data_IF_724209888942
#
_entry.id   IF_724209888942
#
_cell.length_a   1.000
_cell.length_b   1.000
_cell.length_c   1.000
_cell.angle_alpha   90.00
_cell.angle_beta   90.00
_cell.angle_gamma   90.00
#
_symmetry.space_group_name_H-M   'P 1'
#
loop_
_entity.id
_entity.type
_entity.pdbx_description
1 polymer ?
#
# COMPACT_ATOMS: atom_id res chain seq x y z
N UNK A 1 22.34 -5.52 10.13
CA UNK A 1 21.34 -4.01 9.23
C UNK A 1 20.50 -4.82 8.00
N UNK A 2 19.21 -3.86 7.62
CA UNK A 2 18.42 -4.54 6.65
C UNK A 2 18.19 -3.38 5.96
N UNK A 3 18.49 -3.37 4.40
CA UNK A 3 18.25 -2.38 3.34
C UNK A 3 17.70 -2.53 2.29
N UNK A 4 16.03 -2.49 2.51
CA UNK A 4 14.67 -2.97 1.48
C UNK A 4 15.41 -1.82 0.60
N UNK A 5 14.24 -1.98 -0.83
CA UNK A 5 15.01 -1.29 -2.60
C UNK A 5 14.85 -0.22 -2.19
N UNK A 6 16.31 0.69 -2.55
CA UNK A 6 16.40 2.31 -2.78
C UNK A 6 15.76 2.61 -3.80
N UNK A 7 14.82 3.26 -3.80
CA UNK A 7 14.13 4.58 -5.17
C UNK A 7 14.34 6.00 -4.53
N UNK A 8 14.02 6.46 -5.20
CA UNK A 8 14.10 8.27 -5.36
C UNK A 8 12.99 8.51 -4.27
N UNK A 9 13.06 8.87 -3.10
CA UNK A 9 12.10 9.46 -1.96
C UNK A 9 12.87 9.87 -0.85
N UNK A 10 12.06 11.17 -0.56
CA UNK A 10 12.76 12.15 0.22
C UNK A 10 13.77 13.04 0.17
N UNK A 11 14.14 13.59 -1.27
CA UNK A 11 14.87 13.83 -2.26
C UNK A 11 15.64 15.23 -1.05
N UNK A 12 14.13 16.30 -1.14
CA UNK A 12 14.72 17.06 -0.12
C UNK A 12 15.81 16.83 0.83
N UNK A 13 16.12 15.76 1.39
CA UNK A 13 16.69 15.23 2.38
C UNK A 13 18.20 14.34 2.59
N UNK A 14 17.79 13.22 1.81
CA UNK A 14 18.90 12.37 1.11
C UNK A 14 19.55 12.30 0.27
N UNK A 15 18.95 13.37 -0.79
CA UNK A 15 19.50 13.83 -1.70
C UNK A 15 18.70 13.47 -3.47
N UNK A 16 19.25 13.91 -4.54
CA UNK A 16 18.73 14.11 -5.67
C UNK A 16 19.51 12.59 -6.54
N UNK A 17 19.69 11.84 -6.07
CA UNK A 17 19.98 10.79 -7.25
C UNK A 17 19.98 9.61 -6.42
N UNK A 18 20.41 8.46 -6.89
CA UNK A 18 20.04 6.85 -5.72
C UNK A 18 21.12 6.83 -5.47
N UNK A 19 22.31 6.89 -6.13
CA UNK A 19 24.22 6.94 -5.28
C UNK A 19 23.94 7.46 -3.80
N UNK A 20 23.20 8.75 -3.69
CA UNK A 20 23.59 9.99 -2.52
C UNK A 20 22.25 9.18 -1.37
N UNK A 21 21.44 8.83 -1.91
CA UNK A 21 20.00 7.87 -1.04
C UNK A 21 20.67 6.72 -0.48
N UNK A 22 21.43 5.57 -1.37
CA UNK A 22 21.93 4.62 -1.23
C UNK A 22 23.29 4.69 -0.01
N UNK A 23 23.73 5.54 -0.11
CA UNK A 23 25.27 6.30 0.56
C UNK A 23 24.48 6.75 1.97
N UNK A 24 23.80 7.39 2.19
CA UNK A 24 23.29 8.08 3.53
C UNK A 24 22.63 6.46 4.17
N UNK A 25 22.10 5.61 3.51
CA UNK A 25 21.11 4.40 3.65
C UNK A 25 22.50 3.37 4.30
N UNK A 26 23.69 3.56 3.68
CA UNK A 26 24.76 2.49 3.84
C UNK A 26 24.77 2.63 5.36
N UNK A 27 24.66 4.05 5.86
CA UNK A 27 25.46 4.32 6.99
C UNK A 27 25.00 3.61 8.29
N UNK A 28 23.91 2.76 8.02
CA UNK A 28 23.02 1.59 9.27
C UNK A 28 24.14 0.40 9.31
N UNK A 29 25.21 0.13 8.31
CA UNK A 29 25.73 -0.84 8.33
C UNK A 29 27.13 -0.75 9.39
N UNK A 30 26.96 -1.68 10.55
CA UNK A 30 27.73 -1.83 11.42
C UNK A 30 29.14 -2.31 11.36
N UNK A 31 30.06 -2.07 11.96
CA UNK A 31 31.48 -2.66 11.98
C UNK A 31 31.30 -4.56 12.58
N UNK A 32 31.46 -5.05 11.95
CA UNK A 32 31.58 -6.54 12.22
C UNK A 32 30.30 -7.11 12.06
N UNK A 33 29.34 -6.26 11.76
CA UNK A 33 28.13 -6.72 11.14
C UNK A 33 27.51 -7.65 10.68
N UNK A 34 26.34 -7.54 10.16
CA UNK A 34 25.84 -8.10 8.77
C UNK A 34 24.68 -7.58 7.99
N UNK A 35 25.10 -7.24 6.69
CA UNK A 35 24.15 -6.81 5.98
C UNK A 35 22.95 -7.32 5.36
N UNK A 36 21.99 -7.42 5.44
CA UNK A 36 21.17 -8.28 4.35
C UNK A 36 20.20 -7.15 3.50
N UNK A 37 20.17 -7.46 2.26
CA UNK A 37 19.68 -6.10 1.03
C UNK A 37 18.92 -6.91 0.21
N UNK A 38 17.62 -6.19 -0.31
CA UNK A 38 16.78 -6.41 -0.74
C UNK A 38 17.49 -6.46 -2.25
N UNK A 39 17.64 -7.00 -3.67
CA UNK A 39 17.76 -6.83 -4.93
C UNK A 39 17.75 -5.01 -5.18
N UNK A 40 18.71 -4.74 -5.75
CA UNK A 40 18.79 -3.10 -5.97
C UNK A 40 19.58 -2.71 -7.32
N UNK A 41 19.11 -1.63 -7.36
CA UNK A 41 19.99 -1.25 -8.78
C UNK A 41 21.19 -1.13 -8.66
N UNK A 42 22.14 -1.63 -9.78
CA UNK A 42 23.41 -2.29 -9.99
C UNK A 42 24.72 -1.06 -9.24
N UNK A 43 24.21 0.25 -8.91
CA UNK A 43 25.16 1.00 -8.43
C UNK A 43 24.91 1.37 -7.35
N UNK A 44 23.73 0.98 -6.44
CA UNK A 44 23.06 1.24 -5.31
C UNK A 44 24.02 -0.16 -4.96
N UNK A 45 23.73 -1.24 -5.26
CA UNK A 45 24.55 -2.83 -4.71
C UNK A 45 25.92 -2.39 -4.27
N UNK A 46 26.55 -1.52 -5.76
CA UNK A 46 27.71 -1.33 -5.45
C UNK A 46 28.12 -1.08 -4.24
N UNK A 47 27.34 0.40 -3.86
CA UNK A 47 27.66 1.18 -3.00
C UNK A 47 27.29 0.48 -1.30
N UNK A 48 26.48 0.01 -1.37
CA UNK A 48 26.15 -1.19 -0.45
C UNK A 48 27.15 -2.14 0.38
N UNK A 49 27.87 -2.68 -0.96
CA UNK A 49 28.54 -3.79 -1.09
C UNK A 49 30.14 -3.26 -0.91
N UNK A 50 30.73 -2.17 -0.92
CA UNK A 50 31.70 -1.63 -0.81
C UNK A 50 31.40 -0.99 0.59
N UNK A 51 30.12 -0.23 1.09
CA UNK A 51 30.37 -0.01 2.93
C UNK A 51 30.65 -1.67 3.45
N UNK A 52 29.81 -2.06 2.95
CA UNK A 52 29.71 -3.40 4.44
C UNK A 52 31.29 -3.93 4.12
N UNK A 53 32.00 -4.15 2.75
CA UNK A 53 33.23 -4.74 2.74
C UNK A 53 34.47 -3.75 3.70
N UNK A 54 33.74 -2.23 4.01
CA UNK A 54 35.08 -1.21 4.60
C UNK A 54 34.83 -1.53 6.00
N UNK A 55 33.33 -2.05 6.40
CA UNK A 55 33.11 -1.92 8.23
C UNK A 55 33.11 -3.82 8.29
N UNK A 56 34.11 -4.84 7.86
CA UNK A 56 34.64 -6.11 7.51
C UNK A 56 33.25 -6.41 8.24
N UNK A 57 31.71 -6.33 7.53
CA UNK A 57 30.71 -6.78 7.72
C UNK A 57 30.36 -7.74 6.92
N UNK A 58 29.68 -9.20 7.36
CA UNK A 58 29.20 -10.35 6.30
C UNK A 58 27.67 -9.30 5.40
N UNK A 59 27.34 -10.17 4.60
CA UNK A 59 26.39 -9.16 3.74
C UNK A 59 26.05 -10.73 2.80
N UNK A 60 24.47 -10.35 2.50
CA UNK A 60 24.02 -11.58 1.47
C UNK A 60 22.50 -10.65 0.91
N UNK A 61 22.55 -10.33 -0.44
CA UNK A 61 21.38 -9.91 -0.89
C UNK A 61 20.76 -10.71 -1.79
N UNK A 62 19.47 -10.35 -1.54
CA UNK A 62 18.43 -11.04 -2.64
C UNK A 62 18.62 -11.62 -3.64
N UNK A 63 17.97 -12.87 -4.34
CA UNK A 63 18.34 -12.84 -5.98
C UNK A 63 19.58 -13.54 -5.70
N UNK A 64 20.64 -13.64 -5.34
CA UNK A 64 22.01 -14.86 -4.62
C UNK A 64 22.07 -15.48 -3.21
N UNK A 65 21.76 -14.94 -2.43
CA UNK A 65 21.89 -16.10 -1.00
C UNK A 65 20.69 -16.50 -1.09
N UNK A 66 19.94 -15.55 -1.10
CA UNK A 66 18.25 -15.95 -0.61
C UNK A 66 17.02 -14.89 -1.27
N UNK A 67 15.80 -15.82 -1.20
CA UNK A 67 14.44 -15.07 -2.14
C UNK A 67 13.58 -15.72 -2.16
N UNK A 68 12.80 -15.21 -2.95
CA UNK A 68 11.49 -16.68 -3.37
C UNK A 68 11.58 -17.34 -3.90
N UNK A 69 11.73 -18.44 -4.21
CA UNK A 69 11.95 -19.68 -4.91
C UNK A 69 10.46 -19.51 -5.68
N UNK A 70 8.92 -20.09 -5.02
CA UNK A 70 8.18 -19.82 -5.99
C UNK A 70 7.12 -19.29 -5.31
N UNK A 71 5.70 -18.50 -6.01
CA UNK A 71 4.84 -17.53 -5.32
C UNK A 71 4.12 -18.54 -5.91
N UNK A 72 2.48 -18.50 -5.63
CA UNK A 72 1.25 -18.41 -5.66
C UNK A 72 0.03 -18.18 -4.98
N UNK A 73 -0.71 -17.06 -5.67
CA UNK A 73 -1.53 -16.54 -5.23
C UNK A 73 -2.58 -17.21 -4.60
N UNK A 74 -3.21 -16.67 -3.33
CA UNK A 74 -3.96 -17.60 -2.58
C UNK A 74 -5.11 -16.60 -1.75
N UNK A 75 -6.44 -17.18 -1.40
CA UNK A 75 -7.32 -16.89 -1.02
C UNK A 75 -7.09 -15.76 0.10
N UNK A 76 -6.52 -14.50 -0.04
CA UNK A 76 -6.70 -13.63 1.86
C UNK A 76 -5.14 -13.54 1.35
N UNK A 77 -4.57 -13.87 0.41
CA UNK A 77 -2.89 -13.57 0.70
C UNK A 77 -1.87 -14.57 -0.37
N UNK A 78 -1.21 -14.88 0.09
CA UNK A 78 -0.02 -15.84 -1.06
C UNK A 78 0.59 -17.24 -0.04
N UNK A 79 1.07 -18.25 -1.13
CA UNK A 79 1.57 -19.24 -0.48
C UNK A 79 3.33 -19.37 -1.05
N UNK A 80 3.99 -19.18 -0.40
CA UNK A 80 5.84 -18.71 -0.79
C UNK A 80 6.09 -20.20 -0.64
N UNK A 81 7.61 -20.45 -1.47
CA UNK A 81 8.15 -21.10 -1.03
C UNK A 81 9.80 -20.17 -0.70
N UNK A 82 10.33 -20.04 0.48
CA UNK A 82 11.43 -18.75 0.44
C UNK A 82 12.67 -19.32 0.77
N UNK A 83 13.50 -19.37 0.12
CA UNK A 83 15.19 -19.85 0.16
C UNK A 83 15.80 -18.53 1.27
N UNK A 84 16.00 -18.86 2.43
CA UNK A 84 16.80 -18.21 3.18
C UNK A 84 18.30 -18.25 3.47
N UNK A 85 19.00 -17.85 4.11
CA UNK A 85 20.70 -18.22 4.47
C UNK A 85 21.17 -19.23 4.47
N UNK A 86 20.64 -20.21 5.04
CA UNK A 86 21.05 -21.32 6.08
C UNK A 86 19.84 -22.78 5.56
N UNK A 87 18.19 -22.46 4.75
CA UNK A 87 17.60 -23.15 4.81
C UNK A 87 16.28 -22.74 3.44
N UNK A 88 15.59 -23.50 2.89
CA UNK A 88 14.39 -23.47 1.92
C UNK A 88 13.39 -23.40 3.09
N UNK A 89 12.11 -22.80 2.62
CA UNK A 89 11.00 -23.40 3.83
C UNK A 89 9.97 -22.90 2.73
N UNK A 90 9.64 -24.03 1.93
CA UNK A 90 8.13 -24.14 1.44
C UNK A 90 7.05 -24.13 2.16
N UNK A 91 5.69 -23.92 1.55
CA UNK A 91 4.23 -23.76 2.35
C UNK A 91 4.33 -23.02 3.06
N UNK A 92 4.98 -21.56 2.89
CA UNK A 92 4.77 -20.36 4.04
C UNK A 92 3.49 -19.75 3.47
N UNK A 93 2.20 -19.59 4.43
CA UNK A 93 1.13 -18.83 4.27
C UNK A 93 1.41 -16.99 4.78
N UNK A 94 1.41 -16.82 3.61
CA UNK A 94 1.63 -15.15 4.46
C UNK A 94 0.58 -14.29 3.52
N UNK A 95 -0.15 -13.72 4.89
CA UNK A 95 -1.43 -13.18 4.64
C UNK A 95 -1.63 -11.76 3.65
N UNK A 96 -0.65 -11.48 2.78
CA UNK A 96 -0.37 -10.04 2.41
C UNK A 96 -0.39 -10.42 1.11
N UNK A 97 -0.98 -9.13 0.24
CA UNK A 97 -0.43 -9.42 -1.22
C UNK A 97 0.50 -8.14 -1.96
N UNK A 98 0.70 -9.59 -2.89
CA UNK A 98 2.09 -8.73 -3.73
C UNK A 98 3.13 -8.92 -4.09
N UNK A 99 3.76 -9.23 -4.88
CA UNK A 99 5.12 -9.84 -4.65
C UNK A 99 5.93 -8.86 -4.12
N UNK A 100 5.90 -7.75 -3.71
CA UNK A 100 7.05 -7.06 -3.00
C UNK A 100 6.75 -7.35 -2.06
N UNK A 101 5.33 -8.05 -1.06
CA UNK A 101 5.02 -8.38 0.28
C UNK A 101 6.02 -9.72 0.29
N UNK A 102 6.25 -10.76 -0.94
CA UNK A 102 6.57 -12.03 -0.78
C UNK A 102 8.30 -12.15 -0.87
N UNK A 103 9.21 -10.60 -1.27
CA UNK A 103 10.39 -10.45 -1.63
C UNK A 103 10.59 -9.54 0.21
N UNK A 104 9.72 -8.51 0.95
CA UNK A 104 9.97 -8.21 1.95
C UNK A 104 10.18 -9.52 2.95
N UNK A 105 9.26 -10.21 2.99
CA UNK A 105 8.98 -11.57 3.61
C UNK A 105 10.54 -12.42 4.03
N UNK A 106 11.25 -12.90 1.97
CA UNK A 106 12.31 -13.36 2.28
C UNK A 106 13.39 -12.22 2.77
N UNK A 107 13.40 -11.10 2.90
CA UNK A 107 13.98 -9.88 3.22
C UNK A 107 13.97 -10.11 5.08
N UNK A 108 12.88 -10.19 5.74
CA UNK A 108 12.88 -10.38 6.68
C UNK A 108 13.13 -12.00 7.22
N UNK A 109 13.35 -12.97 6.70
CA UNK A 109 13.85 -14.34 7.06
C UNK A 109 15.18 -14.75 6.90
N UNK A 110 15.68 -13.88 5.95
CA UNK A 110 17.48 -13.73 5.92
C UNK A 110 18.00 -13.09 7.07
N UNK A 111 17.00 -11.68 7.31
CA UNK A 111 17.49 -10.68 8.70
C UNK A 111 17.13 -11.69 9.78
N UNK A 112 16.36 -12.67 10.42
CA UNK A 112 16.29 -13.21 11.61
C UNK A 112 17.31 -14.53 11.13
N UNK A 113 17.98 -15.26 10.40
CA UNK A 113 18.77 -16.26 10.24
C UNK A 113 19.76 -15.30 10.05
N UNK A 114 20.32 -14.53 10.04
CA UNK A 114 21.74 -14.07 10.02
C UNK A 114 21.98 -13.04 11.61
N UNK A 115 20.68 -12.54 12.19
CA UNK A 115 20.50 -12.20 13.78
C UNK A 115 20.98 -13.81 14.65
N UNK A 116 20.81 -14.92 14.29
CA UNK A 116 21.35 -16.07 14.86
C UNK A 116 22.51 -16.73 14.29
N UNK A 117 23.24 -15.75 13.45
CA UNK A 117 24.76 -16.27 12.67
C UNK A 117 24.67 -16.61 11.18
N UNK A 118 23.25 -16.80 10.93
CA UNK A 118 23.48 -17.52 9.13
C UNK A 118 23.47 -18.19 8.71
N UNK A 119 23.58 -19.68 9.79
CA UNK A 119 25.14 -20.53 9.23
C UNK A 119 23.80 -21.88 9.97
N UNK A 120 22.63 -21.59 10.57
CA UNK A 120 21.45 -22.51 10.71
C UNK A 120 20.05 -22.03 10.27
N UNK A 121 19.56 -22.90 9.80
CA UNK A 121 18.33 -22.88 9.88
C UNK A 121 17.15 -22.70 11.27
N UNK A 122 16.09 -22.11 10.64
CA UNK A 122 15.36 -21.61 11.52
C UNK A 122 14.42 -22.90 11.73
N UNK A 123 13.40 -23.17 12.97
CA UNK A 123 12.92 -24.41 12.64
C UNK A 123 11.68 -23.91 12.47
N UNK A 124 10.87 -25.28 11.29
CA UNK A 124 10.11 -24.73 10.17
C UNK A 124 9.05 -24.37 10.60
N UNK A 125 8.28 -24.50 11.80
CA UNK A 125 7.05 -24.68 12.26
C UNK A 125 6.84 -23.17 12.71
N UNK A 126 7.87 -22.97 13.83
CA UNK A 126 8.07 -21.43 14.04
C UNK A 126 7.91 -20.44 13.04
N UNK A 127 8.38 -20.72 11.44
CA UNK A 127 8.64 -19.48 10.21
C UNK A 127 7.15 -19.67 9.65
N UNK A 128 6.43 -21.14 9.64
CA UNK A 128 5.25 -20.61 8.86
C UNK A 128 4.18 -20.52 10.24
N UNK A 129 4.42 -20.54 11.43
CA UNK A 129 3.25 -19.87 12.37
C UNK A 129 3.68 -18.06 12.26
N UNK A 130 4.68 -17.70 12.39
CA UNK A 130 5.40 -15.97 12.55
C UNK A 130 4.76 -15.66 11.19
N UNK A 131 4.75 -16.30 9.78
CA UNK A 131 4.42 -15.78 8.54
C UNK A 131 3.01 -15.52 8.33
N UNK A 132 2.18 -16.51 9.41
CA UNK A 132 1.06 -17.04 9.20
C UNK A 132 0.18 -15.49 9.68
N UNK A 133 0.07 -14.89 10.82
CA UNK A 133 0.48 -14.22 11.67
C UNK A 133 0.49 -12.47 11.45
N UNK A 134 1.28 -12.45 10.25
CA UNK A 134 1.47 -11.07 9.86
C UNK A 134 0.30 -10.34 9.57
N UNK A 135 0.55 -9.08 10.24
CA UNK A 135 -0.34 -7.83 9.64
C UNK A 135 0.50 -6.73 9.05
N UNK A 136 -0.15 -5.99 8.29
CA UNK A 136 0.45 -4.98 7.86
C UNK A 136 -0.52 -3.55 7.68
N UNK A 137 -1.65 -3.49 8.78
CA UNK A 137 -2.59 -2.50 7.97
C UNK A 137 -2.01 -1.21 7.20
N UNK A 138 -2.89 -0.68 6.10
CA UNK A 138 -2.76 0.06 5.15
C UNK A 138 -1.86 -0.47 4.45
N UNK A 139 -1.61 -1.74 4.17
CA UNK A 139 -0.46 -2.15 2.48
C UNK A 139 -1.59 -3.82 2.25
N UNK A 140 -2.26 -3.21 1.42
CA UNK A 140 -3.81 -4.01 0.58
C UNK A 140 -4.17 -4.42 1.45
N UNK A 141 -4.72 -3.96 2.48
CA UNK A 141 -5.53 -4.55 3.92
C UNK A 141 -7.20 -4.12 3.19
N UNK A 142 -7.95 -5.46 3.18
CA UNK A 142 -9.39 -5.39 3.15
C UNK A 142 -9.91 -5.04 4.67
N UNK A 143 -10.78 -4.18 4.12
CA UNK A 143 -11.45 -3.67 5.07
C UNK A 143 -12.57 -4.13 5.58
N UNK A 144 -13.37 -4.44 4.23
CA UNK A 144 -14.83 -4.69 4.01
C UNK A 144 -14.57 -5.70 2.54
N UNK A 145 -15.79 -6.85 2.51
CA UNK A 145 -15.82 -7.04 1.43
C UNK A 145 -17.10 -7.21 1.06
N UNK A 146 -17.85 -6.15 1.00
CA UNK A 146 -19.14 -5.69 0.30
C UNK A 146 -19.95 -3.82 0.74
N UNK A 147 -19.79 -3.82 0.21
CA UNK A 147 -18.95 -3.40 -1.29
C UNK A 147 -17.35 -3.70 -0.68
N UNK A 148 -16.50 -4.32 -1.71
CA UNK A 148 -15.12 -4.25 -1.51
C UNK A 148 -14.33 -3.36 -1.47
N UNK A 149 -14.08 -2.87 0.06
CA UNK A 149 -12.83 -2.00 0.13
C UNK A 149 -11.55 -2.28 0.65
N UNK A 150 -10.45 -1.58 -0.26
CA UNK A 150 -8.99 -1.87 0.42
C UNK A 150 -8.24 -0.72 0.58
N UNK A 151 -7.64 -0.63 1.71
CA UNK A 151 -7.06 0.31 2.09
C UNK A 151 -5.27 0.21 1.71
N UNK A 152 -4.24 1.11 1.15
CA UNK A 152 -3.04 1.71 0.95
C UNK A 152 -2.66 2.65 1.15
N UNK A 153 -1.53 2.33 1.80
CA UNK A 153 -0.80 3.65 2.11
C UNK A 153 0.56 4.20 1.18
N UNK A 154 0.71 3.55 -0.05
CA UNK A 154 1.24 3.88 -1.39
C UNK A 154 1.39 5.76 -1.20
N UNK A 155 2.55 6.36 -1.06
CA UNK A 155 2.35 7.95 -1.22
C UNK A 155 3.35 8.00 -1.99
N UNK A 156 4.16 7.33 -3.06
CA UNK A 156 5.01 7.82 -3.98
C UNK A 156 4.67 6.92 -5.69
N UNK A 157 5.59 7.35 -6.62
CA UNK A 157 5.15 6.97 -7.81
C UNK A 157 5.67 5.39 -7.53
N UNK A 158 6.93 5.02 -7.39
CA UNK A 158 7.13 3.54 -6.65
C UNK A 158 5.95 2.57 -5.72
N UNK A 159 5.82 3.16 -4.77
CA UNK A 159 4.93 2.49 -4.02
C UNK A 159 3.58 2.48 -4.38
N UNK A 160 2.71 3.52 -4.78
CA UNK A 160 1.55 3.46 -6.33
C UNK A 160 1.66 2.28 -7.49
N UNK A 161 2.89 2.43 -7.80
CA UNK A 161 3.09 0.85 -9.18
C UNK A 161 2.71 -0.43 -8.47
N UNK A 162 3.54 -0.66 -7.78
CA UNK A 162 3.73 -1.93 -6.78
C UNK A 162 2.50 -2.03 -5.84
N UNK A 163 1.45 -1.11 -5.40
CA UNK A 163 0.27 -1.25 -5.03
C UNK A 163 -0.36 -2.00 -5.60
N UNK A 164 -0.69 -1.14 -7.18
CA UNK A 164 -1.83 -1.32 -7.86
C UNK A 164 -1.64 -2.23 -8.62
N UNK A 165 -0.39 -3.01 -9.31
CA UNK A 165 -0.05 -3.96 -9.69
C UNK A 165 -0.55 -5.52 -8.69
N UNK A 166 -0.25 -5.35 -7.57
CA UNK A 166 -0.79 -6.16 -6.26
C UNK A 166 -2.70 -5.93 -6.21
N UNK A 167 -2.61 -4.93 -6.51
CA UNK A 167 -4.18 -4.66 -6.38
C UNK A 167 -5.33 -5.29 -7.22
N UNK A 168 -4.81 -5.23 -8.61
CA UNK A 168 -5.07 -5.78 -10.22
C UNK A 168 -5.11 -7.50 -9.83
N UNK A 169 -3.67 -8.00 -9.50
CA UNK A 169 -3.93 -9.35 -9.38
C UNK A 169 -3.99 -9.93 -7.71
N UNK A 170 -5.05 -9.19 -6.78
CA UNK A 170 -5.58 -9.71 -6.06
C UNK A 170 -6.79 -9.36 -5.91
N UNK A 171 -7.66 -8.34 -6.68
CA UNK A 171 -9.15 -8.20 -6.81
C UNK A 171 -9.60 -8.07 -8.60
N UNK A 172 -9.95 -9.28 -9.15
CA UNK A 172 -10.13 -9.01 -10.63
C UNK A 172 -11.73 -8.09 -10.83
N UNK A 173 -11.05 -6.76 -10.62
CA UNK A 173 -12.40 -6.04 -10.47
C UNK A 173 -12.29 -5.48 -12.18
N UNK A 174 -14.02 -5.10 -12.28
CA UNK A 174 -14.40 -4.83 -13.83
C UNK A 174 -14.67 -3.21 -13.25
N UNK A 175 -14.58 -2.79 -12.37
CA UNK A 175 -15.25 -1.37 -11.79
C UNK A 175 -14.08 -0.93 -10.53
N UNK A 176 -13.19 -0.25 -10.98
CA UNK A 176 -12.62 0.80 -9.59
C UNK A 176 -12.70 2.03 -9.24
N UNK A 177 -13.26 2.54 -8.00
CA UNK A 177 -13.64 3.25 -7.04
C UNK A 177 -12.49 3.69 -6.47
N UNK A 178 -11.31 5.03 -6.79
CA UNK A 178 -10.29 5.40 -6.01
C UNK A 178 -10.68 6.40 -5.36
N UNK A 179 -10.44 6.46 -3.92
CA UNK A 179 -10.69 7.78 -2.90
C UNK A 179 -8.78 8.13 -2.76
N UNK A 180 -8.64 8.97 -2.91
CA UNK A 180 -7.21 9.59 -2.59
C UNK A 180 -6.96 10.83 -2.32
N UNK A 181 -5.99 11.42 -1.29
CA UNK A 181 -5.30 11.99 -0.60
C UNK A 181 -3.88 12.27 -0.64
N UNK A 182 -3.35 13.22 -0.82
CA UNK A 182 -2.17 13.30 -0.65
C UNK A 182 -1.88 14.59 -0.05
N UNK A 183 -0.12 14.57 0.92
CA UNK A 183 0.51 15.17 1.56
C UNK A 183 1.19 15.81 0.57
N UNK A 184 1.43 17.10 0.98
CA UNK A 184 2.08 18.44 -0.19
C UNK A 184 3.20 17.88 0.19
N UNK A 185 3.96 17.10 0.67
CA UNK A 185 5.82 17.01 0.82
C UNK A 185 6.16 15.90 -0.43
N UNK A 186 5.01 14.94 -1.03
CA UNK A 186 4.86 14.44 -1.69
C UNK A 186 4.82 14.66 -3.23
N UNK A 187 5.36 13.44 -4.48
CA UNK A 187 5.33 13.91 -5.83
C UNK A 187 3.82 13.69 -5.95
N UNK A 188 2.78 14.67 -5.68
CA UNK A 188 1.52 14.27 -6.51
C UNK A 188 1.39 14.06 -7.78
N UNK A 189 2.06 14.76 -8.92
CA UNK A 189 2.06 14.56 -10.22
C UNK A 189 2.52 13.07 -10.45
N UNK A 190 3.69 12.82 -10.23
CA UNK A 190 4.35 11.44 -10.32
C UNK A 190 3.27 10.07 -10.14
N UNK A 191 2.67 10.35 -8.62
CA UNK A 191 1.00 9.63 -8.31
C UNK A 191 0.23 9.69 -9.19
N UNK A 192 -0.49 10.71 -9.86
CA UNK A 192 -1.40 10.75 -10.68
C UNK A 192 -1.20 9.93 -12.23
N UNK A 193 0.24 10.39 -12.27
CA UNK A 193 0.41 9.63 -13.88
C UNK A 193 0.78 8.19 -13.32
N UNK A 194 1.37 7.86 -12.22
CA UNK A 194 1.37 6.07 -12.40
C UNK A 194 -0.66 5.51 -12.33
N UNK A 195 -1.10 6.10 -11.25
CA UNK A 195 -2.37 5.85 -11.30
C UNK A 195 -3.04 5.78 -12.50
N UNK A 196 -3.23 6.56 -13.62
CA UNK A 196 -3.26 6.91 -14.87
C UNK A 196 -2.94 6.04 -15.99
N UNK A 197 -1.45 5.58 -15.20
CA UNK A 197 -1.15 4.32 -16.72
C UNK A 197 -1.85 3.32 -15.87
N UNK A 198 -1.68 3.01 -14.99
CA UNK A 198 -2.20 1.74 -14.28
C UNK A 198 -3.74 1.25 -14.27
N UNK A 199 -4.65 1.95 -14.35
CA UNK A 199 -6.06 1.84 -14.17
C UNK A 199 -7.28 1.85 -15.45
N UNK A 200 -6.23 3.37 -16.00
CA UNK A 200 -6.79 3.87 -17.10
C UNK A 200 -6.56 3.43 -19.44
N UNK A 201 -5.22 3.81 -18.63
CA UNK A 201 -4.09 3.06 -20.14
C UNK A 201 -3.81 1.92 -20.22
N UNK A 202 -4.03 0.76 -18.89
CA UNK A 202 -3.36 -0.45 -19.12
C UNK A 202 -4.33 -1.20 -18.63
N UNK A 203 -5.98 -0.82 -18.70
CA UNK A 203 -7.12 -2.05 -18.13
C UNK A 203 -8.31 -1.56 -18.68
N UNK A 204 -8.51 -2.37 -19.08
CA UNK A 204 -10.39 -2.40 -19.75
C UNK A 204 -11.22 -1.89 -18.46
N UNK A 205 -10.65 -1.86 -17.24
CA UNK A 205 -11.67 -1.79 -16.37
C UNK A 205 -12.55 -0.09 -16.39
N UNK A 206 -13.07 -0.13 -16.04
CA UNK A 206 -14.21 1.32 -15.53
C UNK A 206 -13.37 1.92 -14.53
N UNK A 207 -12.37 3.07 -14.11
CA UNK A 207 -12.22 3.55 -13.40
C UNK A 207 -12.76 5.30 -13.00
N UNK A 208 -12.76 5.21 -11.89
CA UNK A 208 -13.58 6.54 -11.44
C UNK A 208 -12.50 6.89 -9.91
N UNK A 209 -12.09 8.54 -9.72
CA UNK A 209 -11.18 8.77 -8.68
C UNK A 209 -12.10 10.07 -8.27
N UNK A 210 -12.35 9.87 -6.85
CA UNK A 210 -12.74 10.57 -5.66
C UNK A 210 -11.66 11.53 -4.99
N UNK A 211 -11.39 12.65 -4.89
CA UNK A 211 -10.39 13.35 -4.70
C UNK A 211 -10.98 13.92 -3.30
N UNK A 212 -10.16 13.56 -2.26
CA UNK A 212 -10.47 14.30 -0.49
C UNK A 212 -9.26 14.66 0.38
N UNK A 213 -9.08 15.04 1.06
CA UNK A 213 -8.24 15.06 1.72
C UNK A 213 -8.30 14.92 3.33
N UNK A 214 -7.03 13.93 4.17
CA UNK A 214 -7.58 13.62 5.22
C UNK A 214 -7.47 15.21 6.07
N UNK A 215 -7.53 15.28 7.80
CA UNK A 215 -7.71 16.25 8.74
C UNK A 215 -6.36 17.13 8.70
N UNK A 216 -5.27 16.50 8.02
CA UNK A 216 -3.61 16.26 8.28
C UNK A 216 -3.41 17.95 7.83
N UNK A 217 -3.10 18.99 8.62
CA UNK A 217 -2.70 20.46 8.03
C UNK A 217 -1.46 20.58 6.61
N UNK A 218 -1.17 19.30 6.71
CA UNK A 218 0.22 18.80 5.65
C UNK A 218 -0.90 18.51 4.00
N UNK A 219 -2.07 18.00 4.06
CA UNK A 219 -2.70 17.83 3.11
C UNK A 219 -2.91 18.49 1.87
N UNK A 220 -3.10 18.23 0.56
CA UNK A 220 -2.84 19.12 -0.46
C UNK A 220 -4.64 19.18 -0.44
N UNK A 221 -5.18 20.71 -0.68
CA UNK A 221 -6.26 20.74 -0.63
C UNK A 221 -6.81 20.06 -1.85
N UNK A 222 -8.13 19.28 -1.95
CA UNK A 222 -8.53 18.70 -2.79
C UNK A 222 -8.98 19.00 -4.34
N UNK A 223 -9.52 20.54 -4.63
CA UNK A 223 -9.23 21.56 -5.50
C UNK A 223 -7.92 21.56 -6.45
N UNK A 224 -7.15 21.49 -5.33
CA UNK A 224 -5.49 21.37 -6.08
C UNK A 224 -5.18 19.95 -6.17
N UNK A 225 -5.62 19.12 -6.17
CA UNK A 225 -5.10 17.55 -6.45
C UNK A 225 -5.96 17.41 -7.71
N UNK A 226 -7.54 18.30 -7.98
CA UNK A 226 -7.60 17.74 -9.60
C UNK A 226 -7.14 18.71 -10.39
N UNK A 227 -6.43 19.24 -9.87
CA UNK A 227 -5.76 20.28 -10.89
C UNK A 227 -4.53 19.48 -11.44
N UNK A 228 -3.96 18.66 -10.57
CA UNK A 228 -2.81 17.60 -10.21
C UNK A 228 -3.38 16.46 -11.10
N UNK A 229 -4.64 16.14 -11.04
CA UNK A 229 -4.54 14.77 -11.69
C UNK A 229 -4.93 15.37 -13.42
N UNK A 230 -5.60 16.49 -13.67
CA UNK A 230 -6.05 16.74 -14.97
C UNK A 230 -4.80 17.00 -15.26
N UNK A 231 -3.45 18.00 -14.76
CA UNK A 231 -2.00 18.31 -15.58
C UNK A 231 -2.05 16.39 -15.52
N UNK A 232 -2.00 15.50 -15.10
CA UNK A 232 -1.81 14.20 -15.07
C UNK A 232 -2.14 13.61 -16.36
N UNK A 233 -3.36 13.87 -16.90
CA UNK A 233 -3.90 13.40 -18.02
C UNK A 233 -5.28 12.80 -17.76
N UNK A 234 -5.74 13.01 -16.41
CA UNK A 234 -7.01 12.36 -16.44
C UNK A 234 -8.11 13.28 -17.08
N UNK A 235 -9.54 12.43 -17.75
CA UNK A 235 -10.76 12.91 -18.06
C UNK A 235 -11.25 13.79 -16.67
N UNK A 236 -11.86 14.87 -16.46
CA UNK A 236 -12.72 15.71 -16.14
C UNK A 236 -13.67 14.74 -15.44
N UNK A 237 -14.30 14.22 -16.29
CA UNK A 237 -15.67 13.05 -16.30
C UNK A 237 -15.81 12.35 -15.75
N UNK A 238 -14.30 11.54 -14.96
CA UNK A 238 -14.21 10.91 -14.10
C UNK A 238 -13.70 11.36 -12.82
N UNK A 239 -13.50 12.20 -12.45
CA UNK A 239 -12.75 12.95 -11.10
C UNK A 239 -14.21 13.70 -10.72
N UNK A 240 -14.40 13.71 -9.24
CA UNK A 240 -15.10 13.98 -8.64
C UNK A 240 -14.43 14.67 -7.46
N UNK A 241 -15.03 15.92 -7.01
CA UNK A 241 -13.76 16.22 -5.48
C UNK A 241 -14.90 15.96 -4.41
N UNK A 242 -14.22 15.84 -3.28
CA UNK A 242 -15.31 16.21 -1.81
C UNK A 242 -14.14 16.79 -0.98
N UNK A 243 -14.91 17.55 -0.24
CA UNK A 243 -14.08 18.61 1.09
C UNK A 243 -13.95 17.59 2.17
N UNK A 244 -14.86 16.58 2.38
CA UNK A 244 -14.42 15.42 3.41
C UNK A 244 -14.40 14.15 3.02
N UNK A 245 -13.53 13.33 3.62
CA UNK A 245 -13.37 12.39 3.50
C UNK A 245 -14.27 10.71 3.44
N UNK A 246 -15.14 11.25 4.66
CA UNK A 246 -16.37 10.28 4.93
C UNK A 246 -17.54 10.12 3.81
N UNK A 247 -17.62 11.54 2.92
CA UNK A 247 -18.24 11.68 2.05
C UNK A 247 -17.89 10.82 0.61
N UNK A 248 -17.14 11.19 0.55
CA UNK A 248 -15.89 10.61 -0.47
C UNK A 248 -15.64 9.48 -0.53
N UNK A 249 -15.67 9.04 0.45
CA UNK A 249 -15.89 6.95 0.74
C UNK A 249 -17.32 7.30 0.91
N UNK A 250 -18.28 7.25 1.51
CA UNK A 250 -19.69 6.79 1.03
C UNK A 250 -20.21 7.14 0.03
N UNK A 251 -19.84 7.91 -1.06
CA UNK A 251 -20.23 7.69 -2.46
C UNK A 251 -19.71 7.10 -3.44
N UNK A 252 -18.52 6.48 -3.05
CA UNK A 252 -17.93 5.77 -3.35
C UNK A 252 -17.84 4.46 -3.39
N UNK A 253 -18.14 4.02 -1.93
CA UNK A 253 -19.27 2.73 -1.82
C UNK A 253 -19.95 2.72 -2.38
N UNK A 254 -21.20 3.36 -2.38
CA UNK A 254 -22.74 3.24 -2.92
C UNK A 254 -22.37 3.13 -4.56
N UNK A 255 -21.51 4.29 -5.17
CA UNK A 255 -21.14 3.73 -6.74
C UNK A 255 -20.98 2.21 -6.82
N UNK A 256 -20.06 2.11 -6.03
CA UNK A 256 -19.69 0.55 -6.25
C UNK A 256 -20.33 -0.27 -5.90
N UNK A 257 -21.66 -0.38 -4.99
CA UNK A 257 -22.38 -1.00 -4.85
C UNK A 257 -23.66 -0.92 -5.83
N UNK A 258 -23.96 -0.34 -6.30
CA UNK A 258 -24.87 0.06 -7.88
C UNK A 258 -24.22 -0.90 -9.17
N UNK A 259 -22.87 -0.92 -9.08
CA UNK A 259 -22.45 -1.70 -10.19
C UNK A 259 -23.08 -3.06 -10.47
N UNK A 260 -23.33 -3.34 -11.66
CA UNK A 260 -23.46 -4.45 -12.02
C UNK A 260 -22.41 -5.74 -12.43
N UNK A 261 -21.04 -5.38 -12.54
CA UNK A 261 -20.09 -6.46 -12.51
C UNK A 261 -19.22 -5.94 -11.15
N UNK A 262 -17.96 -6.77 -10.91
CA UNK A 262 -17.56 -6.57 -10.18
C UNK A 262 -16.78 -5.16 -9.81
N UNK A 263 -17.10 -5.09 -8.45
CA UNK A 263 -16.71 -3.62 -8.41
C UNK A 263 -16.13 -3.54 -6.72
N UNK A 264 -14.89 -2.49 -6.44
CA UNK A 264 -14.60 -2.23 -5.25
C UNK A 264 -13.86 -0.76 -5.34
N UNK A 265 -13.60 -0.54 -4.25
CA UNK A 265 -13.14 0.72 -3.27
C UNK A 265 -11.96 0.85 -2.94
N UNK A 266 -10.74 1.61 -3.62
CA UNK A 266 -8.98 1.63 -3.39
C UNK A 266 -9.32 2.56 -2.62
N UNK A 267 -8.84 3.13 -1.27
CA UNK A 267 -8.52 3.85 -0.59
C UNK A 267 -6.48 3.98 -0.21
N UNK A 268 -6.48 5.06 -1.22
CA UNK A 268 -4.58 5.38 -0.95
C UNK A 268 -4.33 6.97 -1.31
N UNK A 269 -3.05 7.19 -1.36
CA UNK A 269 -2.44 8.56 -1.36
C UNK A 269 -1.77 9.00 -0.67
N UNK A 270 -1.86 8.34 0.87
CA UNK A 270 -1.12 8.92 1.93
C UNK A 270 -1.37 7.89 3.66
N UNK A 271 -0.76 7.68 4.28
CA UNK A 271 -0.95 7.28 5.84
C UNK A 271 -2.11 7.94 6.79
N UNK A 272 -1.84 9.14 6.54
CA UNK A 272 -3.11 9.57 7.27
C UNK A 272 -4.48 9.73 6.51
N UNK A 273 -4.89 9.68 4.93
CA UNK A 273 -5.84 9.47 4.50
C UNK A 273 -6.46 7.65 5.19
N UNK A 274 -5.37 6.91 4.85
CA UNK A 274 -5.98 5.64 5.60
C UNK A 274 -5.94 5.30 6.93
N UNK A 275 -5.44 6.11 7.77
CA UNK A 275 -5.80 5.75 9.29
C UNK A 275 -7.28 6.62 9.84
N UNK A 276 -7.53 7.90 8.95
CA UNK A 276 -8.69 8.19 8.85
C UNK A 276 -10.00 7.23 8.43
N UNK A 277 -9.76 6.60 7.17
CA UNK A 277 -10.41 6.30 6.65
C UNK A 277 -10.61 4.77 7.28
N UNK A 278 -9.76 4.27 8.01
CA UNK A 278 -9.63 3.03 8.44
C UNK A 278 -10.92 3.00 9.86
N UNK A 279 -10.69 4.66 10.50
CA UNK A 279 -11.56 5.04 11.50
C UNK A 279 -12.86 4.92 11.17
N UNK A 280 -13.34 5.81 10.15
CA UNK A 280 -14.40 5.88 9.68
C UNK A 280 -15.52 4.81 9.46
N UNK A 281 -14.40 3.77 8.60
CA UNK A 281 -15.27 2.23 8.47
C UNK A 281 -15.47 1.68 9.74
N UNK A 282 -14.07 1.64 10.75
CA UNK A 282 -14.52 1.03 11.45
C UNK A 282 -16.27 1.13 12.71
N UNK A 283 -16.51 2.60 12.38
CA UNK A 283 -17.47 3.13 13.04
C UNK A 283 -18.89 1.90 12.35
N UNK A 284 -19.65 1.05 13.44
CA UNK A 284 -20.89 0.94 12.96
C UNK A 284 -21.89 2.01 12.02
N UNK A 285 -22.26 1.70 11.22
CA UNK A 285 -23.09 2.56 10.23
C UNK A 285 -24.16 3.61 11.40
N UNK A 286 -23.92 4.72 11.39
CA UNK A 286 -25.13 5.27 12.19
C UNK A 286 -26.49 5.83 11.14
N UNK A 287 -27.00 4.74 11.50
CA UNK A 287 -28.67 4.61 11.18
C UNK A 287 -29.13 5.81 11.18
N UNK A 288 -29.19 7.14 10.00
CA UNK A 288 -29.63 8.03 9.65
C UNK A 288 -31.07 7.80 10.21
N UNK A 289 -31.14 8.17 11.12
CA UNK A 289 -33.15 8.76 12.12
C UNK A 289 -33.19 9.88 11.23
N UNK A 290 -33.39 10.00 10.07
CA UNK A 290 -34.02 11.07 9.69
C UNK A 290 -35.88 11.12 10.49
N UNK A 291 -35.66 11.77 11.83
CA UNK A 291 -36.70 12.32 12.12
C UNK A 291 -37.85 12.86 11.41
N UNK A 292 -38.65 12.03 10.93
CA UNK A 292 -39.63 12.71 10.28
C UNK A 292 -40.62 13.62 11.11
N UNK A 293 -40.51 14.68 11.25
CA UNK A 293 -41.12 15.13 12.54
C UNK A 293 -42.92 15.88 11.60
N UNK A 294 -43.29 14.91 11.79
CA UNK A 294 -45.03 14.62 11.57
C UNK A 294 -45.36 15.40 12.35
N UNK A 295 -45.67 16.90 11.85
CA UNK A 295 -46.61 17.46 13.30
C UNK A 295 -48.16 17.09 13.02
N UNK A 296 -48.57 16.79 13.97
CA UNK A 296 -50.02 16.61 14.36
C UNK A 296 -50.89 17.69 14.29
N UNK A 297 -51.64 17.52 13.28
CA UNK A 297 -52.64 18.28 12.53
C UNK A 297 -53.92 17.80 14.10
N UNK A 298 -54.20 19.49 14.64
CA UNK A 298 -55.28 19.45 15.35
C UNK A 298 -57.07 19.05 14.49
N UNK A 299 -57.19 18.09 14.95
CA UNK A 299 -58.48 17.94 14.66
C UNK A 299 -59.44 18.74 16.15
N UNK A 300 -59.67 20.03 16.09
CA UNK A 300 -60.92 20.41 16.67
C UNK A 300 -62.64 20.40 15.93
N UNK A 301 -62.84 19.66 16.85
CA UNK A 301 -64.50 20.07 17.29
C UNK A 301 -65.06 20.61 15.81
N UNK A 302 -66.33 19.51 16.23
CA UNK A 302 -68.09 19.66 15.97
C UNK A 302 -68.90 18.86 16.70
N UNK A 303 -69.52 19.51 18.16
CA UNK A 303 -70.43 18.75 18.30
C UNK A 303 -71.51 19.90 17.91
N UNK A 304 -72.18 18.56 17.68
CA UNK A 304 -73.93 18.09 17.99
C UNK A 304 -75.04 17.18 17.19
#
# INVERSE_FOLDING_TARGET
SVVAPVGLDHTDMLGDTLAEIATEKAGIIKPDGYLISAAQDPEVATILLDTARKQNAKYAFEGVEFGVVERDRAVGGQLLTLRGLAGEYPDIELPLHGEHQGQNASLALAAVEAFFGGDRALARDVVLAGFAQVRSPGRLEMIRSEPLVVLDAAHNPHGVRAASTAFKEAFELSHVHAVVGILGEKDALGIFEVLREEYVDSTDATFRLYLSASDSSRAIAPEELQEIALDAGFDENIITVYDHLDEALAIAMENALFEQETAGVLVTGSVTVIGEARTLLAQPAQESTAQHNAEPEELAEAAE
#
